data_IF_665995442372
#
_entry.id   IF_665995442372
#
_cell.length_a   1.000
_cell.length_b   1.000
_cell.length_c   1.000
_cell.angle_alpha   90.00
_cell.angle_beta   90.00
_cell.angle_gamma   90.00
#
_symmetry.space_group_name_H-M   'P 1'
#
loop_
_entity.id
_entity.type
_entity.pdbx_description
1 polymer ?
#
# COMPACT_ATOMS: atom_id res chain seq x y z
N UNK A 1 -16.56 -18.67 18.77
CA UNK A 1 -18.01 -18.18 18.48
C UNK A 1 -18.30 -18.76 17.14
N UNK A 2 -19.96 -19.56 17.67
CA UNK A 2 -20.52 -20.29 16.11
C UNK A 2 -20.33 -19.61 15.14
N UNK A 3 -19.74 -20.11 13.89
CA UNK A 3 -20.20 -19.41 12.77
C UNK A 3 -21.32 -19.71 12.50
N UNK A 4 -22.13 -19.07 12.65
CA UNK A 4 -23.44 -18.43 11.71
C UNK A 4 -23.01 -18.27 10.55
N UNK A 5 -22.85 -19.89 9.88
CA UNK A 5 -23.10 -19.79 8.68
C UNK A 5 -24.17 -19.42 7.75
N UNK A 6 -24.13 -18.45 6.87
CA UNK A 6 -25.39 -17.56 6.42
C UNK A 6 -26.69 -18.65 6.25
N UNK A 7 -27.61 -18.11 6.51
CA UNK A 7 -28.77 -19.84 6.31
C UNK A 7 -29.30 -19.61 4.32
N UNK A 8 -29.04 -18.71 3.93
CA UNK A 8 -29.25 -18.36 2.49
C UNK A 8 -28.78 -19.24 1.42
N UNK A 9 -27.27 -20.49 2.20
CA UNK A 9 -26.38 -20.66 0.88
C UNK A 9 -27.13 -22.41 1.40
N UNK A 10 -27.18 -22.87 2.95
CA UNK A 10 -27.31 -23.91 3.14
C UNK A 10 -28.86 -24.88 2.34
N UNK A 11 -29.92 -23.87 2.37
CA UNK A 11 -31.46 -23.93 2.05
C UNK A 11 -31.53 -24.62 0.72
N UNK A 12 -30.81 -24.28 -0.40
CA UNK A 12 -31.01 -24.18 -1.73
C UNK A 12 -30.45 -25.26 -2.48
N UNK A 13 -29.15 -25.40 -2.25
CA UNK A 13 -28.41 -26.39 -3.21
C UNK A 13 -29.48 -28.09 -2.71
N UNK A 14 -29.66 -28.71 -1.69
CA UNK A 14 -29.83 -29.99 -1.31
C UNK A 14 -31.20 -30.51 -1.63
N UNK A 15 -32.36 -29.39 -0.77
CA UNK A 15 -33.79 -29.72 -1.12
C UNK A 15 -33.83 -29.42 -2.77
N UNK A 16 -33.53 -28.53 -3.61
CA UNK A 16 -34.01 -27.92 -4.81
C UNK A 16 -33.85 -28.82 -5.45
N UNK A 17 -32.31 -29.50 -5.61
CA UNK A 17 -31.47 -30.56 -6.34
C UNK A 17 -32.55 -31.92 -6.26
N UNK A 18 -32.09 -31.96 -5.08
CA UNK A 18 -33.23 -33.49 -4.79
C UNK A 18 -34.57 -33.35 -5.22
N UNK A 19 -35.81 -32.44 -5.53
CA UNK A 19 -36.82 -32.24 -5.80
C UNK A 19 -37.00 -32.13 -7.21
N UNK A 20 -36.09 -31.43 -8.02
CA UNK A 20 -35.59 -31.13 -9.46
C UNK A 20 -35.68 -32.93 -10.04
N UNK A 21 -34.73 -33.37 -9.18
CA UNK A 21 -34.11 -34.41 -9.41
C UNK A 21 -35.35 -35.68 -9.86
N UNK A 22 -36.25 -35.72 -8.59
CA UNK A 22 -37.43 -36.31 -8.44
C UNK A 22 -38.76 -36.07 -9.34
N UNK A 23 -38.87 -35.12 -9.84
CA UNK A 23 -40.13 -34.27 -10.57
C UNK A 23 -39.42 -35.12 -11.99
N UNK A 24 -38.05 -35.09 -12.10
CA UNK A 24 -37.43 -35.19 -13.74
C UNK A 24 -37.59 -36.53 -14.05
N UNK A 25 -37.52 -37.77 -12.62
CA UNK A 25 -37.65 -39.12 -13.02
C UNK A 25 -39.33 -39.54 -12.96
N UNK A 26 -39.64 -38.48 -12.52
CA UNK A 26 -41.27 -38.91 -12.50
C UNK A 26 -42.28 -38.42 -13.40
N UNK A 27 -41.49 -37.72 -14.38
CA UNK A 27 -42.30 -37.25 -15.09
C UNK A 27 -42.10 -36.99 -16.71
N UNK A 28 -40.48 -38.11 -16.63
CA UNK A 28 -39.70 -38.76 -17.77
C UNK A 28 -39.81 -36.74 -19.06
N UNK A 29 -39.00 -36.11 -18.47
CA UNK A 29 -38.81 -34.87 -18.85
C UNK A 29 -37.15 -35.22 -19.65
N UNK A 30 -37.29 -34.87 -20.71
CA UNK A 30 -35.70 -35.25 -21.42
C UNK A 30 -34.52 -34.25 -20.68
N UNK A 31 -32.92 -34.57 -20.82
CA UNK A 31 -32.17 -33.62 -20.41
C UNK A 31 -32.45 -32.19 -20.95
N UNK A 32 -32.51 -31.90 -22.30
CA UNK A 32 -32.76 -31.08 -22.96
C UNK A 32 -33.83 -29.85 -22.46
N UNK A 33 -34.97 -30.40 -21.90
CA UNK A 33 -35.97 -29.98 -21.42
C UNK A 33 -35.75 -29.31 -19.56
N UNK A 34 -34.83 -30.49 -18.90
CA UNK A 34 -34.39 -29.77 -17.87
C UNK A 34 -33.47 -28.44 -17.81
N UNK A 35 -32.46 -28.67 -18.64
CA UNK A 35 -31.44 -27.43 -18.99
C UNK A 35 -32.26 -26.25 -19.14
N UNK A 36 -33.21 -26.49 -19.89
CA UNK A 36 -33.95 -25.17 -20.75
C UNK A 36 -34.98 -24.49 -19.36
N UNK A 37 -35.71 -25.03 -18.42
CA UNK A 37 -36.61 -25.20 -17.20
C UNK A 37 -35.24 -24.30 -16.50
N UNK A 38 -33.93 -25.30 -16.00
CA UNK A 38 -32.85 -24.44 -15.34
C UNK A 38 -32.64 -22.92 -16.13
N UNK A 39 -32.05 -23.19 -16.92
CA UNK A 39 -31.60 -21.74 -17.94
C UNK A 39 -33.04 -20.81 -16.93
N UNK A 40 -34.27 -20.72 -17.56
CA UNK A 40 -35.00 -20.24 -17.39
C UNK A 40 -35.24 -20.03 -15.82
N UNK A 41 -34.99 -20.79 -14.61
CA UNK A 41 -35.14 -20.92 -13.38
C UNK A 41 -34.02 -19.35 -12.97
N UNK A 42 -32.68 -19.61 -13.61
CA UNK A 42 -31.71 -18.89 -13.76
C UNK A 42 -32.30 -17.75 -13.73
N UNK A 43 -32.19 -17.52 -14.92
CA UNK A 43 -32.60 -15.80 -15.84
C UNK A 43 -33.56 -15.01 -14.69
N UNK A 44 -34.76 -15.99 -14.59
CA UNK A 44 -36.37 -15.01 -13.67
C UNK A 44 -35.92 -14.87 -12.22
N UNK A 45 -35.03 -15.83 -11.65
CA UNK A 45 -34.73 -15.63 -10.43
C UNK A 45 -32.89 -14.86 -10.15
N UNK A 46 -32.45 -14.67 -10.86
CA UNK A 46 -31.33 -13.64 -10.88
C UNK A 46 -31.75 -12.37 -11.21
N UNK A 47 -32.98 -11.76 -12.23
CA UNK A 47 -33.61 -10.50 -11.83
C UNK A 47 -34.13 -10.10 -10.23
N UNK A 48 -34.83 -11.29 -9.91
CA UNK A 48 -35.72 -10.56 -8.94
C UNK A 48 -34.61 -10.84 -7.41
N UNK A 49 -33.79 -11.57 -7.35
CA UNK A 49 -32.71 -11.63 -6.60
C UNK A 49 -31.90 -10.38 -6.73
N UNK A 50 -31.48 -10.03 -7.37
CA UNK A 50 -30.77 -8.61 -7.30
C UNK A 50 -31.71 -7.56 -7.38
N UNK A 51 -32.61 -7.22 -7.54
CA UNK A 51 -33.84 -6.07 -7.23
C UNK A 51 -34.02 -6.15 -5.81
N UNK A 52 -34.09 -7.33 -5.18
CA UNK A 52 -34.38 -7.67 -3.75
C UNK A 52 -32.68 -7.27 -2.81
N UNK A 53 -31.43 -8.04 -3.41
CA UNK A 53 -30.73 -7.10 -3.25
C UNK A 53 -29.95 -5.44 -3.00
N UNK A 54 -30.71 -5.12 -4.19
CA UNK A 54 -30.70 -3.76 -4.71
C UNK A 54 -31.40 -3.00 -3.73
N UNK A 55 -32.58 -3.40 -2.92
CA UNK A 55 -33.74 -2.49 -2.44
C UNK A 55 -33.04 -2.74 -1.15
N UNK A 56 -32.58 -3.71 -0.65
CA UNK A 56 -32.19 -3.84 0.86
C UNK A 56 -30.92 -3.48 1.41
N UNK A 57 -29.95 -3.20 0.29
CA UNK A 57 -28.19 -2.75 0.29
C UNK A 57 -28.17 -1.40 0.83
N UNK A 58 -29.30 -0.60 0.50
CA UNK A 58 -29.13 1.21 1.26
C UNK A 58 -28.78 0.90 2.54
N UNK A 59 -29.79 0.32 3.63
CA UNK A 59 -29.75 -0.01 5.01
C UNK A 59 -28.30 -0.76 5.03
N UNK A 60 -28.37 -1.79 4.44
CA UNK A 60 -26.82 -2.45 4.75
C UNK A 60 -25.91 -1.85 4.69
N UNK A 61 -25.50 -0.69 3.43
CA UNK A 61 -24.65 0.17 3.51
C UNK A 61 -24.19 1.00 4.32
N UNK A 62 -25.43 1.32 5.24
CA UNK A 62 -25.51 3.11 6.15
C UNK A 62 -25.19 1.52 6.91
N UNK A 63 -25.89 0.83 7.64
CA UNK A 63 -24.49 -0.24 9.04
C UNK A 63 -23.51 0.12 8.58
N UNK A 64 -23.21 -0.67 7.43
CA UNK A 64 -21.91 -0.86 6.95
C UNK A 64 -20.96 0.58 7.88
N UNK A 65 -20.79 1.63 6.76
CA UNK A 65 -20.46 3.25 7.23
C UNK A 65 -20.53 3.31 8.49
N UNK A 66 -21.97 3.18 9.28
CA UNK A 66 -21.41 3.80 10.59
C UNK A 66 -20.78 2.41 11.69
N UNK A 67 -20.45 1.60 11.38
CA UNK A 67 -19.79 0.87 11.80
C UNK A 67 -18.13 1.05 11.64
N UNK A 68 -17.71 1.52 10.18
CA UNK A 68 -16.62 1.62 9.78
C UNK A 68 -16.18 3.34 10.70
N UNK A 69 -17.06 4.42 10.61
CA UNK A 69 -16.64 5.24 11.22
C UNK A 69 -16.26 5.38 12.44
N UNK A 70 -17.30 4.13 13.45
CA UNK A 70 -17.32 4.11 14.57
C UNK A 70 -15.78 3.39 14.99
N UNK A 71 -15.76 2.36 14.26
CA UNK A 71 -14.10 1.58 14.21
C UNK A 71 -13.18 2.60 14.33
N UNK A 72 -13.02 3.83 13.03
CA UNK A 72 -12.08 4.66 12.72
C UNK A 72 -11.66 5.53 14.03
N UNK A 73 -13.20 6.14 14.45
CA UNK A 73 -12.73 7.13 15.45
C UNK A 73 -12.17 6.40 16.55
N UNK A 74 -12.69 4.94 17.35
CA UNK A 74 -11.29 4.33 18.04
C UNK A 74 -9.97 4.03 17.83
N UNK A 75 -10.25 3.95 17.00
CA UNK A 75 -9.01 3.81 15.99
C UNK A 75 -7.64 4.27 16.34
N UNK A 76 -7.91 5.66 15.89
CA UNK A 76 -7.46 7.39 16.15
C UNK A 76 -7.68 7.56 17.41
N UNK A 77 -8.41 7.28 18.05
CA UNK A 77 -8.02 7.20 19.82
C UNK A 77 -7.27 6.31 20.47
N UNK A 78 -7.01 5.48 20.21
CA UNK A 78 -6.08 4.14 20.14
C UNK A 78 -4.21 4.91 20.33
N UNK A 79 -4.43 5.16 18.73
CA UNK A 79 -3.22 6.03 18.10
C UNK A 79 -2.91 7.27 17.75
N UNK A 80 -3.37 7.82 18.87
CA UNK A 80 -4.08 9.74 18.25
C UNK A 80 -2.47 10.21 18.60
N UNK A 81 -1.60 10.18 19.40
CA UNK A 81 -0.41 10.76 19.65
C UNK A 81 0.92 10.35 18.93
N UNK A 82 1.03 9.33 18.39
CA UNK A 82 2.21 9.08 16.93
C UNK A 82 1.63 9.42 15.42
N UNK A 83 0.52 9.35 15.77
CA UNK A 83 -1.10 9.78 14.62
C UNK A 83 -0.51 11.45 13.93
N UNK A 84 -0.55 12.01 15.33
CA UNK A 84 -0.74 13.61 15.33
C UNK A 84 0.50 14.01 14.68
N UNK A 85 1.48 13.10 15.74
CA UNK A 85 3.33 13.61 15.32
C UNK A 85 3.36 13.22 14.11
N UNK A 86 3.21 12.12 13.03
CA UNK A 86 3.64 11.90 11.77
C UNK A 86 2.79 12.88 10.80
N UNK A 87 1.71 13.33 11.49
CA UNK A 87 1.49 14.57 10.61
C UNK A 87 1.72 15.73 10.98
N UNK A 88 2.42 16.03 11.81
CA UNK A 88 3.27 17.18 12.09
C UNK A 88 4.68 17.30 11.36
N UNK A 89 4.99 16.21 11.29
CA UNK A 89 6.09 15.68 10.23
C UNK A 89 5.70 16.32 8.95
N UNK A 90 4.75 15.10 8.66
CA UNK A 90 4.26 15.54 6.84
C UNK A 90 4.39 17.16 7.12
N UNK A 91 3.30 17.79 7.48
CA UNK A 91 2.92 19.24 7.26
C UNK A 91 4.50 19.98 7.11
N UNK A 92 4.79 19.81 8.28
CA UNK A 92 7.04 20.25 8.72
C UNK A 92 7.48 19.61 6.89
N UNK A 93 7.49 18.87 7.15
CA UNK A 93 8.44 18.42 5.81
C UNK A 93 7.82 18.81 4.49
N UNK A 94 6.64 19.29 4.17
CA UNK A 94 5.64 20.20 2.97
C UNK A 94 6.25 21.50 2.84
N UNK A 95 5.99 22.37 4.10
CA UNK A 95 6.33 23.62 4.54
C UNK A 95 7.90 24.01 4.18
N UNK A 96 8.47 23.43 4.37
CA UNK A 96 10.16 23.72 4.39
C UNK A 96 10.72 23.15 3.04
N UNK A 97 9.79 22.19 2.10
CA UNK A 97 10.01 21.67 0.89
C UNK A 97 9.75 22.43 0.16
N UNK A 98 8.30 22.57 -0.06
CA UNK A 98 7.98 24.02 -0.49
C UNK A 98 8.80 25.37 -0.70
N UNK A 99 9.36 25.80 0.25
CA UNK A 99 10.00 26.73 0.87
C UNK A 99 11.55 27.02 -0.11
N UNK A 100 12.03 25.70 0.06
CA UNK A 100 12.99 25.33 -0.73
C UNK A 100 12.90 25.19 -2.25
N UNK A 101 12.10 24.41 -2.61
CA UNK A 101 11.89 24.36 -3.98
C UNK A 101 11.45 25.82 -4.71
N UNK A 102 10.84 26.57 -3.75
CA UNK A 102 10.46 28.08 -4.42
C UNK A 102 12.22 28.63 -4.25
N UNK A 103 12.87 28.81 -3.32
CA UNK A 103 14.11 29.16 -3.47
C UNK A 103 15.07 28.83 -4.70
N UNK A 104 14.99 28.26 -5.66
CA UNK A 104 15.66 27.24 -6.48
C UNK A 104 17.09 26.71 -5.78
N UNK A 105 17.91 26.19 -7.35
CA UNK A 105 18.99 25.41 -6.50
C UNK A 105 19.70 26.13 -5.96
N UNK A 106 20.19 27.50 -6.01
CA UNK A 106 21.06 28.34 -5.20
C UNK A 106 22.44 27.34 -5.61
N UNK A 107 23.15 27.64 -6.71
CA UNK A 107 24.15 27.13 -6.87
C UNK A 107 24.38 25.78 -6.85
N UNK A 108 23.47 25.14 -6.19
CA UNK A 108 23.89 23.24 -6.49
C UNK A 108 23.38 22.66 -8.65
N UNK A 109 23.52 21.55 -8.36
CA UNK A 109 23.27 21.15 -10.02
C UNK A 109 21.84 21.12 -10.14
N UNK A 110 21.54 22.20 -11.33
CA UNK A 110 19.92 22.33 -11.75
C UNK A 110 19.11 20.69 -11.60
N UNK A 111 19.92 19.55 -12.21
CA UNK A 111 18.81 18.84 -12.71
C UNK A 111 18.97 18.03 -11.57
N UNK A 112 19.50 17.66 -10.90
CA UNK A 112 19.78 16.89 -9.58
C UNK A 112 18.57 17.59 -8.56
N UNK A 113 18.42 18.95 -8.38
CA UNK A 113 17.60 19.81 -7.74
C UNK A 113 16.46 19.80 -8.14
N UNK A 114 15.79 19.67 -9.42
CA UNK A 114 14.84 19.26 -9.85
C UNK A 114 14.22 18.78 -9.88
N UNK A 115 14.79 17.02 -9.81
CA UNK A 115 14.78 15.42 -9.73
C UNK A 115 14.25 15.57 -8.43
N UNK A 116 15.32 15.85 -7.29
CA UNK A 116 14.74 16.21 -6.23
C UNK A 116 13.41 16.87 -5.57
N UNK A 117 12.85 18.14 -6.34
CA UNK A 117 12.09 19.10 -5.96
C UNK A 117 11.07 17.92 -6.88
N UNK A 118 11.14 17.52 -7.66
CA UNK A 118 10.09 16.39 -8.04
C UNK A 118 9.70 15.08 -7.19
N UNK A 119 10.62 14.34 -6.88
CA UNK A 119 10.45 13.04 -5.81
C UNK A 119 10.09 13.53 -4.55
N UNK A 120 10.34 14.70 -3.59
CA UNK A 120 10.11 15.14 -2.45
C UNK A 120 8.43 15.29 -2.33
N UNK A 121 7.92 15.70 -3.54
CA UNK A 121 6.12 16.10 -3.20
C UNK A 121 5.68 14.73 -3.39
N UNK A 122 6.29 13.50 -4.60
CA UNK A 122 6.02 12.13 -4.56
C UNK A 122 6.17 11.40 -3.11
N UNK A 123 7.12 11.43 -2.14
CA UNK A 123 7.22 10.67 -1.13
C UNK A 123 6.47 11.36 0.12
N UNK A 124 5.83 13.09 0.10
CA UNK A 124 5.06 13.13 0.58
C UNK A 124 3.02 12.88 -0.03
N UNK A 125 3.43 12.75 -0.87
CA UNK A 125 1.68 12.00 -1.42
C UNK A 125 1.60 10.19 -0.80
N UNK A 126 3.02 9.71 -1.03
CA UNK A 126 3.13 8.49 -0.62
C UNK A 126 2.74 8.09 0.90
N UNK A 127 3.07 8.87 1.61
CA UNK A 127 3.00 9.19 3.38
C UNK A 127 1.85 9.65 3.46
N UNK A 128 0.50 10.45 2.50
CA UNK A 128 -0.10 10.95 3.25
C UNK A 128 -1.41 9.74 2.68
N UNK A 129 -1.46 8.94 1.41
CA UNK A 129 -1.75 7.33 1.28
C UNK A 129 -1.46 6.34 2.93
N UNK A 130 -0.10 6.46 2.77
CA UNK A 130 0.24 5.79 4.44
C UNK A 130 -0.60 6.01 5.43
N UNK A 131 -0.92 7.37 5.77
CA UNK A 131 -1.77 7.74 6.68
C UNK A 131 -3.22 7.72 6.82
N UNK A 132 -3.75 7.75 5.52
CA UNK A 132 -5.27 6.69 5.16
C UNK A 132 -5.27 5.99 5.27
N UNK A 133 -4.40 4.42 4.79
CA UNK A 133 -4.32 3.38 4.95
C UNK A 133 -4.35 3.13 6.60
N UNK A 134 -3.42 4.04 7.86
CA UNK A 134 -3.48 3.95 9.00
C UNK A 134 -4.52 4.36 9.73
N UNK A 135 -5.42 5.38 9.24
CA UNK A 135 -6.38 5.86 9.85
C UNK A 135 -7.15 4.81 9.56
N UNK A 136 -7.82 4.27 8.30
CA UNK A 136 -8.80 2.93 8.13
C UNK A 136 -8.43 1.50 8.49
N UNK A 137 -7.31 1.27 9.44
CA UNK A 137 -7.27 0.01 10.09
C UNK A 137 -6.30 -1.42 9.28
N UNK A 138 -5.29 -0.55 8.32
CA UNK A 138 -5.12 -1.38 7.42
C UNK A 138 -3.50 -1.29 7.52
N UNK A 139 -2.38 -1.85 8.42
CA UNK A 139 -1.50 -1.79 8.85
C UNK A 139 -0.71 -2.59 7.78
N UNK A 140 -1.17 -4.00 7.21
CA UNK A 140 -0.33 -4.25 6.08
C UNK A 140 -0.56 -3.79 4.75
N UNK A 141 -1.14 -2.95 4.66
CA UNK A 141 -1.66 -2.03 3.69
C UNK A 141 -0.57 -0.99 3.63
N UNK A 142 -0.21 -0.35 4.69
CA UNK A 142 0.21 0.56 4.85
C UNK A 142 1.75 0.52 4.78
N UNK A 143 1.85 -0.56 5.15
CA UNK A 143 3.30 -1.09 5.44
C UNK A 143 3.88 -2.17 3.71
N UNK A 144 2.76 -2.17 2.99
CA UNK A 144 3.08 -2.67 1.91
C UNK A 144 3.17 -1.38 0.78
N UNK A 145 2.83 -0.11 1.00
CA UNK A 145 2.91 1.28 0.56
C UNK A 145 4.13 1.75 0.79
N UNK A 146 4.34 1.97 2.01
CA UNK A 146 5.67 1.85 3.02
C UNK A 146 6.72 1.45 2.10
N UNK A 147 6.67 0.45 1.34
CA UNK A 147 8.12 0.04 0.11
C UNK A 147 8.15 0.90 -0.87
N UNK A 148 7.18 1.51 -1.18
CA UNK A 148 7.05 2.60 -2.45
C UNK A 148 7.17 3.85 -2.40
N UNK A 149 7.58 3.97 -0.96
CA UNK A 149 8.36 5.01 -0.17
C UNK A 149 9.77 5.15 0.11
N UNK A 150 9.81 4.20 0.27
CA UNK A 150 11.71 3.28 0.30
C UNK A 150 11.62 3.32 -0.79
N UNK A 151 11.46 3.08 -1.76
CA UNK A 151 12.07 3.22 -2.90
C UNK A 151 12.30 4.44 -3.45
N UNK A 152 11.26 4.83 -3.26
CA UNK A 152 11.33 6.96 -3.85
C UNK A 152 12.70 7.35 -2.93
N UNK A 153 12.91 7.22 -1.58
CA UNK A 153 14.44 7.79 -1.04
C UNK A 153 15.72 6.94 -1.37
N UNK A 154 15.26 5.69 -1.63
CA UNK A 154 16.81 5.44 -2.20
C UNK A 154 17.07 5.92 -3.28
N UNK A 155 15.81 6.02 -4.50
CA UNK A 155 16.39 6.72 -5.81
C UNK A 155 16.77 8.15 -5.23
N UNK A 156 16.05 8.78 -4.52
CA UNK A 156 16.80 10.75 -4.28
C UNK A 156 17.99 10.11 -3.83
N UNK A 157 18.46 9.86 -2.37
CA UNK A 157 19.39 9.62 -1.81
C UNK A 157 20.66 8.89 -3.08
N UNK A 158 20.59 8.07 -3.95
CA UNK A 158 21.32 7.58 -4.96
C UNK A 158 21.54 9.01 -5.78
N UNK A 159 20.29 9.69 -6.42
CA UNK A 159 20.76 10.94 -7.19
C UNK A 159 21.51 12.04 -6.76
N UNK A 160 21.20 12.33 -5.46
CA UNK A 160 21.73 13.53 -4.48
C UNK A 160 23.18 12.86 -4.17
N UNK A 161 23.62 11.86 -4.11
CA UNK A 161 25.12 11.00 -3.77
C UNK A 161 25.59 11.48 -5.21
N UNK A 162 25.15 10.50 -6.64
CA UNK A 162 26.10 10.70 -7.88
C UNK A 162 25.96 11.90 -8.29
N UNK A 163 24.76 12.68 -8.24
CA UNK A 163 25.00 14.00 -9.23
C UNK A 163 24.38 13.38 -10.69
N UNK A 164 24.64 14.45 -11.62
CA UNK A 164 24.41 14.88 -12.88
C UNK A 164 24.03 14.06 -13.57
N UNK A 165 25.12 13.13 -14.13
CA UNK A 165 24.78 11.71 -14.98
C UNK A 165 23.69 10.92 -14.69
N UNK A 166 23.79 10.77 -13.19
CA UNK A 166 22.10 9.70 -12.54
C UNK A 166 21.03 10.45 -12.88
N UNK A 167 21.15 11.63 -12.72
CA UNK A 167 20.13 12.16 -12.22
C UNK A 167 19.15 12.46 -14.20
N UNK A 168 20.42 12.88 -14.74
CA UNK A 168 19.98 12.87 -16.50
C UNK A 168 19.45 11.21 -16.47
N UNK A 169 20.32 10.24 -15.98
CA UNK A 169 20.14 9.06 -16.36
C UNK A 169 18.69 8.34 -16.24
N UNK A 170 18.33 8.91 -15.16
CA UNK A 170 17.14 8.34 -14.43
C UNK A 170 15.71 9.41 -14.86
N UNK A 171 15.92 10.24 -15.68
CA UNK A 171 15.12 11.09 -16.12
C UNK A 171 14.78 10.39 -17.40
N UNK A 172 15.71 10.00 -18.06
CA UNK A 172 15.64 9.53 -19.44
C UNK A 172 15.06 8.41 -19.29
N UNK A 173 15.25 7.73 -18.66
CA UNK A 173 14.86 6.27 -18.14
C UNK A 173 13.02 5.88 -18.54
N UNK A 174 12.11 6.80 -18.13
CA UNK A 174 10.97 6.85 -18.70
C UNK A 174 10.65 6.86 -20.02
N UNK A 175 11.56 7.28 -21.06
CA UNK A 175 11.75 6.74 -22.58
C UNK A 175 11.58 5.28 -22.59
N UNK A 176 12.39 4.56 -22.20
CA UNK A 176 12.42 3.20 -22.37
C UNK A 176 11.02 2.41 -21.41
N UNK A 177 10.61 2.25 -20.60
CA UNK A 177 9.49 2.45 -19.68
C UNK A 177 8.03 2.46 -20.36
N UNK A 178 7.73 3.97 -21.34
CA UNK A 178 6.70 4.03 -22.32
C UNK A 178 7.19 3.43 -23.38
N UNK A 179 8.21 3.52 -24.33
CA UNK A 179 8.23 2.33 -25.12
C UNK A 179 8.05 0.73 -24.75
N UNK A 180 8.40 0.22 -23.98
CA UNK A 180 8.07 -1.31 -23.30
C UNK A 180 6.10 -1.23 -22.94
N UNK A 181 5.93 -0.26 -22.39
CA UNK A 181 4.57 -0.39 -21.88
C UNK A 181 3.92 -0.38 -23.45
N UNK A 182 4.14 0.59 -24.35
CA UNK A 182 3.36 0.49 -25.76
C UNK A 182 3.47 -0.73 -26.66
N UNK A 183 4.66 -1.47 -26.30
CA UNK A 183 4.69 -2.76 -27.14
C UNK A 183 3.93 -3.39 -26.45
N UNK A 184 3.69 -4.06 -25.38
CA UNK A 184 2.71 -4.43 -24.20
C UNK A 184 1.37 -4.32 -24.27
N UNK A 185 0.73 -3.03 -24.56
CA UNK A 185 -0.50 -2.82 -24.72
C UNK A 185 -0.90 -3.11 -26.04
N UNK A 186 0.08 -2.93 -27.18
CA UNK A 186 -0.55 -3.36 -28.56
C UNK A 186 -0.37 -4.63 -28.88
N UNK A 187 0.64 -5.58 -28.05
CA UNK A 187 0.48 -6.93 -28.23
C UNK A 187 -0.90 -7.62 -27.81
N UNK A 188 -1.70 -6.71 -27.26
CA UNK A 188 -2.68 -7.44 -26.71
C UNK A 188 -3.58 -6.73 -26.93
N UNK A 189 -4.33 -5.50 -27.11
CA UNK A 189 -5.36 -4.71 -27.56
C UNK A 189 -6.55 -5.11 -28.01
N UNK A 190 -6.44 -5.95 -29.31
CA UNK A 190 -7.61 -6.72 -29.23
C UNK A 190 -7.91 -7.17 -28.20
N UNK A 191 -7.52 -7.82 -27.57
CA UNK A 191 -7.96 -9.37 -26.88
C UNK A 191 -8.64 -8.31 -25.16
N UNK A 192 -7.78 -6.96 -25.01
CA UNK A 192 -8.02 -6.96 -24.02
C UNK A 192 -9.00 -5.36 -24.18
N UNK A 193 -9.47 -4.96 -25.27
CA UNK A 193 -10.67 -4.50 -25.77
C UNK A 193 -10.16 -2.83 -25.41
N UNK A 194 -8.79 -2.39 -26.09
CA UNK A 194 -8.22 -1.79 -25.51
C UNK A 194 -7.92 -1.04 -26.79
N UNK A 195 -7.88 0.31 -27.20
CA UNK A 195 -7.13 1.03 -28.47
C UNK A 195 -5.80 0.90 -28.36
N UNK A 196 -5.00 0.51 -29.47
CA UNK A 196 -3.54 0.65 -29.37
C UNK A 196 -3.23 1.47 -30.12
N UNK A 197 -1.82 1.89 -29.53
CA UNK A 197 -1.39 2.84 -30.32
C UNK A 197 -0.90 3.14 -32.14
N UNK A 198 -1.32 4.24 -32.83
CA UNK A 198 -1.21 4.16 -34.40
C UNK A 198 0.14 3.87 -34.69
N UNK A 199 0.69 3.83 -35.50
CA UNK A 199 1.95 3.72 -36.13
C UNK A 199 2.80 4.87 -36.04
N UNK A 200 1.91 6.17 -36.08
CA UNK A 200 2.59 7.39 -36.36
C UNK A 200 2.96 7.50 -34.69
N UNK A 201 2.11 7.31 -33.70
CA UNK A 201 1.91 7.32 -32.42
C UNK A 201 3.17 6.18 -31.34
N UNK A 202 3.13 5.35 -32.29
CA UNK A 202 4.36 4.28 -31.96
C UNK A 202 5.53 4.61 -32.44
N UNK A 203 5.86 5.09 -33.46
CA UNK A 203 7.16 5.83 -34.08
C UNK A 203 8.07 6.66 -33.39
N UNK A 204 6.62 7.63 -32.88
CA UNK A 204 7.30 8.56 -32.22
C UNK A 204 7.72 8.35 -30.69
N UNK A 205 6.83 7.06 -29.73
CA UNK A 205 7.75 6.52 -28.80
C UNK A 205 8.72 5.58 -28.83
N UNK A 206 8.74 5.26 -30.33
CA UNK A 206 10.43 5.00 -30.82
C UNK A 206 11.28 6.01 -30.90
N UNK A 207 11.14 6.94 -31.64
CA UNK A 207 12.29 7.92 -31.75
C UNK A 207 12.67 9.31 -30.52
N UNK A 208 11.92 8.47 -29.24
CA UNK A 208 12.50 9.21 -27.85
C UNK A 208 12.64 9.01 -27.43
N UNK A 209 12.75 6.85 -27.68
CA UNK A 209 13.86 5.94 -27.04
C UNK A 209 15.01 6.05 -27.10
N UNK A 210 14.54 6.09 -29.00
CA UNK A 210 16.37 6.10 -29.76
C UNK A 210 17.09 7.36 -29.00
N UNK A 211 16.52 8.71 -28.99
CA UNK A 211 16.93 9.77 -28.57
C UNK A 211 17.73 9.53 -26.79
N UNK A 212 16.80 9.11 -26.34
CA UNK A 212 17.21 9.16 -24.76
C UNK A 212 18.17 7.38 -24.83
N UNK A 213 18.44 6.83 -25.27
CA UNK A 213 19.59 5.93 -25.66
C UNK A 213 20.65 6.60 -26.29
N UNK A 214 20.72 7.57 -27.34
CA UNK A 214 21.76 7.99 -27.34
C UNK A 214 22.59 9.27 -26.51
N UNK A 215 21.24 9.86 -25.61
CA UNK A 215 21.85 10.62 -24.56
C UNK A 215 22.74 10.00 -23.72
N UNK A 216 22.02 8.98 -23.41
CA UNK A 216 22.66 8.17 -22.13
C UNK A 216 23.78 7.41 -22.41
N UNK A 217 23.92 6.87 -23.74
CA UNK A 217 24.97 6.31 -24.26
C UNK A 217 25.00 5.23 -24.45
N UNK A 218 23.91 4.48 -23.97
CA UNK A 218 23.55 2.68 -23.75
C UNK A 218 22.43 2.58 -23.78
N UNK A 219 21.71 1.39 -24.21
CA UNK A 219 20.64 0.45 -23.91
C UNK A 219 20.18 0.42 -22.36
N UNK A 220 18.87 0.42 -21.99
CA UNK A 220 18.39 -0.05 -20.74
C UNK A 220 17.50 -1.08 -21.09
N UNK A 221 17.75 -2.16 -20.00
CA UNK A 221 17.01 -3.54 -20.19
C UNK A 221 16.63 -3.70 -19.06
N UNK A 222 16.84 -3.34 -18.02
CA UNK A 222 15.92 -3.49 -16.47
C UNK A 222 15.87 -1.74 -16.21
N UNK A 223 14.96 -2.21 -14.87
CA UNK A 223 14.27 -1.47 -14.32
C UNK A 223 15.18 -0.14 -13.39
N UNK A 224 15.98 -0.83 -12.85
CA UNK A 224 17.26 -0.26 -12.72
C UNK A 224 18.67 0.29 -13.43
N UNK A 225 18.59 0.03 -14.56
CA UNK A 225 19.85 0.29 -15.41
C UNK A 225 19.76 1.26 -15.49
N UNK A 226 19.48 2.48 -15.34
CA UNK A 226 19.64 3.97 -15.53
C UNK A 226 21.01 4.14 -14.21
N UNK A 227 20.63 3.38 -13.08
CA UNK A 227 21.88 3.79 -11.98
C UNK A 227 23.02 3.51 -12.33
N UNK A 228 23.62 2.30 -13.71
CA UNK A 228 24.84 1.76 -14.29
C UNK A 228 26.07 2.57 -14.33
N UNK A 229 25.96 3.95 -14.26
CA UNK A 229 26.84 4.30 -14.53
C UNK A 229 27.89 4.75 -13.30
N UNK A 230 27.41 4.07 -12.33
CA UNK A 230 27.93 4.02 -10.85
C UNK A 230 28.22 2.78 -10.67
N UNK A 231 27.98 1.88 -11.75
CA UNK A 231 28.57 0.67 -11.13
C UNK A 231 29.35 -0.41 -12.15
N UNK A 232 30.42 -1.19 -11.93
CA UNK A 232 30.63 -2.11 -13.02
C UNK A 232 30.45 -2.87 -13.46
N UNK A 233 29.00 -2.81 -13.91
CA UNK A 233 28.47 -3.84 -14.28
C UNK A 233 26.93 -3.69 -14.93
N UNK A 234 26.34 -4.39 -15.77
CA UNK A 234 25.73 -3.19 -16.66
C UNK A 234 23.77 -4.30 -16.13
N UNK A 235 23.51 -5.20 -15.61
CA UNK A 235 22.60 -5.47 -14.79
C UNK A 235 22.15 -4.59 -13.71
N UNK A 236 21.76 -4.21 -13.21
CA UNK A 236 21.91 -3.41 -12.08
C UNK A 236 20.04 -4.39 -11.44
N UNK A 237 20.21 -4.41 -9.73
CA UNK A 237 19.50 -4.38 -9.28
C UNK A 237 19.07 -4.00 -8.02
N UNK A 238 18.02 -3.42 -7.52
CA UNK A 238 17.66 -2.42 -6.43
C UNK A 238 18.43 -2.88 -5.18
N UNK A 239 18.69 -3.97 -4.73
CA UNK A 239 19.71 -3.98 -3.65
C UNK A 239 21.11 -3.45 -3.98
N UNK A 240 21.36 -3.37 -5.23
CA UNK A 240 22.60 -2.36 -5.41
C UNK A 240 23.11 -1.31 -5.14
N UNK A 241 21.99 -0.33 -5.51
CA UNK A 241 21.65 0.72 -5.09
C UNK A 241 21.27 0.67 -3.83
N UNK A 242 20.84 0.34 -3.26
CA UNK A 242 20.44 -0.24 -1.21
C UNK A 242 22.00 0.46 -1.04
N UNK A 243 22.63 -0.93 -1.16
CA UNK A 243 24.13 -1.19 -0.62
C UNK A 243 24.78 0.10 -0.86
N UNK A 244 24.88 0.81 -2.26
CA UNK A 244 25.74 2.16 -2.38
C UNK A 244 25.33 2.98 -1.52
N UNK A 245 24.17 3.51 -1.50
CA UNK A 245 23.91 4.51 -0.12
C UNK A 245 23.61 4.40 0.92
N UNK A 246 23.71 2.90 1.56
CA UNK A 246 24.17 2.21 3.40
C UNK A 246 22.91 2.03 3.84
N UNK A 247 21.81 2.03 2.74
CA UNK A 247 20.68 1.86 3.31
C UNK A 247 19.83 -0.12 3.24
N UNK A 248 21.06 -1.05 2.98
CA UNK A 248 21.05 -2.28 2.77
C UNK A 248 20.54 -2.84 3.96
N UNK A 249 20.66 -2.46 5.21
CA UNK A 249 19.87 -2.84 6.37
C UNK A 249 18.45 -2.46 6.42
N UNK A 250 18.46 -1.94 5.74
CA UNK A 250 16.67 -1.99 5.47
C UNK A 250 15.55 -2.99 4.61
N UNK A 251 17.18 -3.74 4.00
CA UNK A 251 16.73 -4.72 3.13
C UNK A 251 15.15 -5.50 3.45
N UNK A 252 15.41 -6.41 4.57
CA UNK A 252 14.83 -7.55 6.09
C UNK A 252 13.25 -6.36 5.81
N UNK A 253 13.27 -5.48 6.24
CA UNK A 253 12.15 -4.69 6.16
C UNK A 253 11.08 -4.40 4.70
N UNK A 254 12.13 -3.96 3.90
CA UNK A 254 11.76 -3.76 2.42
C UNK A 254 11.22 -5.45 1.98
N UNK A 255 12.19 -6.58 2.13
CA UNK A 255 11.42 -7.44 1.71
C UNK A 255 10.37 -7.94 2.54
N UNK A 256 9.96 -8.29 3.80
CA UNK A 256 8.51 -7.90 4.39
C UNK A 256 7.72 -6.94 3.85
N UNK A 257 7.40 -5.61 3.90
CA UNK A 257 6.82 -4.97 3.00
C UNK A 257 6.44 -5.60 1.42
N UNK A 258 7.56 -6.24 0.93
CA UNK A 258 6.68 -6.82 -0.11
C UNK A 258 5.99 -7.87 -0.75
N UNK A 259 6.25 -8.61 0.91
CA UNK A 259 5.02 -9.77 1.42
C UNK A 259 3.75 -9.68 0.67
N UNK A 260 3.53 -8.17 1.02
CA UNK A 260 2.06 -7.74 0.85
C UNK A 260 1.57 -7.42 -0.16
N UNK A 261 2.54 -7.35 -1.67
CA UNK A 261 2.29 -6.87 -3.00
C UNK A 261 2.45 -8.07 -3.77
N UNK A 262 3.01 -8.97 -3.48
CA UNK A 262 3.00 -10.46 -4.09
C UNK A 262 2.22 -11.39 -3.96
N UNK A 263 1.10 -12.28 -4.51
CA UNK A 263 0.43 -13.11 -4.07
C UNK A 263 1.24 -14.05 -3.75
N UNK A 264 2.02 -14.01 -2.96
CA UNK A 264 2.86 -15.87 -2.32
C UNK A 264 1.95 -15.65 -1.06
N UNK A 265 1.89 -16.90 -0.96
CA UNK A 265 1.25 -17.61 0.22
C UNK A 265 2.27 -16.93 1.34
N UNK A 266 0.77 -16.89 2.48
CA UNK A 266 1.53 -16.36 3.96
C UNK A 266 0.41 -16.97 5.13
N UNK A 267 0.83 -17.57 5.95
CA UNK A 267 0.06 -17.71 7.15
C UNK A 267 -0.50 -16.37 7.57
N UNK A 268 -1.92 -16.71 7.78
CA UNK A 268 -3.14 -15.61 8.19
C UNK A 268 -2.62 -14.86 9.42
N UNK A 269 -2.10 -15.75 10.61
CA UNK A 269 -1.78 -15.06 11.93
C UNK A 269 0.10 -14.38 11.54
N UNK A 270 0.59 -14.11 10.40
CA UNK A 270 1.56 -13.45 10.52
C UNK A 270 1.15 -11.85 9.80
N UNK A 271 0.24 -11.98 9.59
CA UNK A 271 -0.22 -9.97 9.35
C UNK A 271 0.01 -9.22 10.45
N UNK A 272 0.47 -7.96 9.91
CA UNK A 272 0.58 -6.82 11.36
C UNK A 272 -0.87 -6.72 11.77
N UNK A 273 -2.36 -6.88 11.30
CA UNK A 273 -3.40 -6.37 11.87
C UNK A 273 -3.50 -7.50 12.84
N UNK A 274 -3.39 -8.84 13.00
CA UNK A 274 -3.13 -10.31 13.48
C UNK A 274 -1.92 -9.87 14.64
N UNK A 275 -1.43 -9.08 15.14
CA UNK A 275 -0.55 -9.21 16.08
C UNK A 275 -0.98 -9.68 17.26
N UNK A 276 -2.00 -8.65 18.05
CA UNK A 276 -2.58 -8.87 19.15
C UNK A 276 -4.00 -9.32 18.81
N UNK A 277 -3.97 -10.60 17.98
CA UNK A 277 -5.18 -11.37 17.90
C UNK A 277 -5.06 -12.55 19.18
N UNK A 278 -6.00 -12.88 19.51
CA UNK A 278 -5.94 -14.30 20.57
C UNK A 278 -6.01 -15.77 19.70
N UNK A 279 -6.44 -15.57 18.45
CA UNK A 279 -6.42 -16.63 17.30
C UNK A 279 -6.62 -15.98 16.64
N UNK A 280 -5.59 -17.20 15.16
CA UNK A 280 -5.59 -16.56 14.14
C UNK A 280 -6.40 -16.86 13.30
N UNK A 281 -7.44 -15.96 12.69
CA UNK A 281 -8.35 -15.27 12.06
C UNK A 281 -8.09 -14.98 10.72
N UNK A 282 -8.94 -15.60 9.23
CA UNK A 282 -8.85 -14.77 8.59
C UNK A 282 -9.21 -13.35 8.54
N UNK A 283 -8.08 -12.52 8.46
CA UNK A 283 -8.45 -11.37 8.31
C UNK A 283 -8.86 -10.40 7.29
N UNK A 284 -10.56 -9.99 7.50
CA UNK A 284 -10.95 -9.63 5.89
C UNK A 284 -11.39 -8.08 6.05
N UNK A 285 -11.01 -7.35 7.50
CA UNK A 285 -11.73 -6.19 7.31
C UNK A 285 -10.55 -5.33 8.18
N UNK A 286 -10.76 -4.25 8.45
CA UNK A 286 -9.89 -3.11 9.42
C UNK A 286 -9.62 -4.07 11.10
N UNK A 287 -7.86 -3.51 11.29
CA UNK A 287 -7.86 -4.11 12.56
C UNK A 287 -6.99 -3.01 12.80
N UNK A 288 -6.79 -2.34 14.40
CA UNK A 288 -6.06 -1.21 15.11
C UNK A 288 -4.70 -1.77 15.46
N UNK A 289 -4.32 -2.90 15.29
CA UNK A 289 -3.11 -3.25 15.44
C UNK A 289 -1.86 -2.79 14.56
N UNK A 290 -1.06 -3.71 15.10
CA UNK A 290 0.11 -3.70 14.64
C UNK A 290 0.87 -2.18 13.74
N UNK A 291 0.76 -0.99 14.15
CA UNK A 291 0.93 0.16 13.50
C UNK A 291 2.60 0.65 14.13
N UNK A 292 3.17 0.18 14.60
CA UNK A 292 4.31 0.94 15.31
C UNK A 292 5.32 0.47 13.94
N UNK A 293 5.53 -0.68 12.90
CA UNK A 293 6.72 -0.87 12.02
C UNK A 293 5.74 0.33 11.27
N UNK A 294 4.70 0.41 10.25
CA UNK A 294 4.26 1.20 9.31
C UNK A 294 4.70 3.01 9.72
N UNK A 295 4.31 2.97 10.94
CA UNK A 295 4.47 4.44 11.62
C UNK A 295 5.85 5.29 11.59
N UNK A 296 6.62 4.56 12.31
CA UNK A 296 7.98 4.87 12.50
C UNK A 296 8.53 4.77 11.36
N UNK A 297 8.83 3.73 10.29
CA UNK A 297 9.51 3.55 8.69
C UNK A 297 8.73 4.51 7.64
N UNK A 298 7.73 4.73 8.14
CA UNK A 298 7.18 6.10 7.07
C UNK A 298 7.82 7.34 7.62
N UNK A 299 8.24 7.09 9.03
CA UNK A 299 8.79 8.67 9.50
C UNK A 299 10.25 8.88 9.43
N UNK A 300 10.82 7.58 9.48
CA UNK A 300 12.19 7.65 8.89
C UNK A 300 12.13 7.78 7.30
N UNK A 301 11.75 7.07 6.84
CA UNK A 301 11.81 7.59 4.91
C UNK A 301 11.15 8.44 4.79
N UNK A 302 10.73 9.49 5.43
CA UNK A 302 9.53 10.76 4.74
C UNK A 302 11.24 11.97 5.33
N UNK A 303 11.64 12.10 6.77
CA UNK A 303 12.59 12.47 7.02
C UNK A 303 14.20 12.41 6.23
N UNK A 304 14.62 11.06 6.00
CA UNK A 304 15.65 10.85 4.65
C UNK A 304 15.43 11.49 3.86
N UNK A 305 14.11 11.48 2.92
CA UNK A 305 13.81 12.10 1.74
C UNK A 305 14.11 13.54 2.11
N UNK A 306 13.51 14.19 2.90
CA UNK A 306 13.31 15.71 3.04
C UNK A 306 14.69 16.42 3.54
N UNK A 307 15.77 15.25 4.38
CA UNK A 307 16.82 15.70 4.47
C UNK A 307 17.53 15.91 2.97
N UNK A 308 17.45 14.63 2.00
CA UNK A 308 18.33 14.51 0.76
C UNK A 308 17.72 15.63 -0.29
N UNK A 309 16.98 15.72 0.17
CA UNK A 309 16.24 17.40 -0.81
C UNK A 309 17.18 18.40 -0.17
N UNK A 310 16.94 18.72 1.02
CA UNK A 310 17.45 20.15 1.78
C UNK A 310 18.75 20.00 1.52
N UNK A 311 19.49 19.13 1.73
CA UNK A 311 20.99 19.00 2.27
C UNK A 311 21.66 18.88 0.54
N UNK A 312 21.50 18.96 -0.43
CA UNK A 312 22.11 18.91 -1.65
C UNK A 312 22.29 20.28 -1.67
N UNK A 313 23.71 20.23 -2.42
CA UNK A 313 24.36 21.48 -2.74
C UNK A 313 25.41 22.03 -1.42
N UNK A 314 25.16 23.51 -1.21
CA UNK A 314 25.33 23.47 0.13
C UNK A 314 24.70 24.48 1.28
N UNK A 315 24.40 23.82 2.09
CA UNK A 315 22.99 23.66 2.76
C UNK A 315 23.69 24.99 4.02
N UNK A 316 22.71 26.05 4.28
CA UNK A 316 22.52 26.90 5.11
C UNK A 316 22.38 25.87 6.52
N UNK A 317 22.63 27.06 7.57
CA UNK A 317 22.21 26.70 9.04
C UNK A 317 20.59 26.43 9.36
N UNK A 318 19.94 27.10 8.74
CA UNK A 318 18.43 26.81 8.69
C UNK A 318 18.48 25.45 8.59
N UNK A 319 18.48 24.84 7.20
CA UNK A 319 18.56 23.92 6.74
C UNK A 319 18.57 22.46 7.25
N UNK A 320 19.57 22.70 8.23
CA UNK A 320 20.83 21.94 8.90
C UNK A 320 19.64 21.80 10.50
N UNK A 321 19.06 22.84 11.20
CA UNK A 321 18.47 22.87 11.94
C UNK A 321 16.68 22.30 11.72
N UNK A 322 16.53 22.47 10.26
CA UNK A 322 15.39 21.76 10.13
C UNK A 322 15.47 20.00 9.85
N UNK A 323 16.58 19.71 9.35
CA UNK A 323 16.49 18.17 9.21
C UNK A 323 16.93 17.63 10.92
N UNK A 324 17.27 18.17 12.01
CA UNK A 324 17.36 17.58 12.91
C UNK A 324 16.13 17.62 13.63
N UNK A 325 15.41 18.84 13.21
CA UNK A 325 13.75 18.69 14.21
C UNK A 325 13.19 17.55 13.11
N UNK A 326 13.03 17.18 11.96
CA UNK A 326 12.16 15.91 11.60
C UNK A 326 12.53 14.76 12.23
N UNK A 327 14.17 14.50 11.92
CA UNK A 327 14.89 13.63 12.71
C UNK A 327 14.09 13.40 14.29
N UNK A 328 13.98 14.47 15.01
CA UNK A 328 13.28 14.03 16.14
C UNK A 328 12.27 13.88 16.13
N UNK A 329 11.25 14.47 15.36
CA UNK A 329 9.82 14.05 15.34
C UNK A 329 9.98 12.50 14.69
N UNK A 330 10.73 11.84 13.75
CA UNK A 330 11.00 10.53 13.59
C UNK A 330 11.12 9.77 14.93
N UNK A 331 12.16 10.21 15.88
CA UNK A 331 12.61 9.31 16.79
C UNK A 331 10.96 9.37 17.54
N UNK A 332 10.36 10.55 18.02
CA UNK A 332 9.22 10.55 18.74
C UNK A 332 7.75 10.21 18.40
N UNK A 333 7.95 9.48 17.10
CA UNK A 333 6.58 8.85 16.52
C UNK A 333 6.74 7.50 16.98
N UNK A 334 8.35 6.77 16.84
CA UNK A 334 8.52 5.72 17.35
C UNK A 334 8.25 5.32 18.71
N UNK A 335 8.71 6.10 19.62
CA UNK A 335 8.81 5.92 21.07
C UNK A 335 7.15 6.35 21.01
N UNK A 336 6.30 6.77 20.80
CA UNK A 336 4.40 7.40 20.75
C UNK A 336 4.18 6.19 20.11
N UNK A 337 4.53 5.62 19.08
CA UNK A 337 3.96 4.31 18.71
C UNK A 337 4.24 3.08 19.64
N UNK A 338 4.92 3.13 19.93
CA UNK A 338 5.61 1.65 21.38
C UNK A 338 4.86 2.03 22.79
N UNK A 339 4.78 3.36 23.27
CA UNK A 339 3.94 3.52 24.00
C UNK A 339 2.25 3.37 24.14
N UNK A 340 2.01 3.79 22.74
CA UNK A 340 0.62 3.47 22.42
C UNK A 340 0.03 2.02 22.54
N UNK A 341 0.95 1.61 21.53
CA UNK A 341 0.52 -0.40 21.86
C UNK A 341 0.76 -0.86 23.18
N UNK A 342 1.37 -0.14 23.80
CA UNK A 342 1.88 -1.18 25.34
C UNK A 342 0.77 -0.33 26.35
N UNK A 343 0.26 0.19 26.35
CA UNK A 343 -1.12 1.22 27.27
C UNK A 343 -1.84 0.42 26.90
N UNK A 344 -2.72 0.43 25.53
CA UNK A 344 -4.05 -0.60 24.74
C UNK A 344 -3.47 -1.82 25.22
N UNK A 345 -2.66 -2.48 25.49
CA UNK A 345 -2.27 -3.48 25.75
C UNK A 345 -2.70 -4.29 27.01
N UNK A 346 -2.14 -3.33 28.15
CA UNK A 346 -2.15 -3.19 29.39
C UNK A 346 -3.53 -2.99 29.98
N UNK A 347 -3.93 -2.08 29.49
CA UNK A 347 -5.99 -1.30 29.42
C UNK A 347 -6.46 -2.60 29.23
N UNK A 348 -6.44 -3.41 28.01
CA UNK A 348 -7.21 -4.58 27.45
C UNK A 348 -6.80 -5.95 28.79
N UNK A 349 -5.60 -6.23 29.27
CA UNK A 349 -5.08 -7.50 30.16
C UNK A 349 -6.12 -6.41 31.38
N UNK A 350 -6.30 -5.38 32.14
CA UNK A 350 -7.02 -5.22 33.37
C UNK A 350 -8.12 -5.19 32.76
N UNK A 351 -9.11 -5.19 31.54
CA UNK A 351 -10.17 -5.54 32.01
C UNK A 351 -10.66 -6.82 31.42
N UNK A 352 -9.98 -7.24 31.11
CA UNK A 352 -10.24 -8.61 30.81
C UNK A 352 -10.00 -9.75 32.00
N UNK A 353 -9.10 -9.09 32.96
CA UNK A 353 -8.17 -9.93 34.19
C UNK A 353 -9.52 -9.19 35.06
N UNK A 354 -10.45 -8.65 35.32
CA UNK A 354 -11.60 -7.63 36.07
C UNK A 354 -12.57 -8.68 36.32
N UNK A 355 -13.08 -9.00 34.65
CA UNK A 355 -14.11 -9.91 34.21
C UNK A 355 -14.00 -11.46 34.96
N UNK A 356 -12.56 -11.96 35.14
CA UNK A 356 -12.88 -13.09 35.76
C UNK A 356 -12.77 -13.26 37.02
N UNK A 357 -12.53 -11.88 37.81
CA UNK A 357 -12.87 -12.51 39.34
C UNK A 357 -14.48 -12.14 39.43
N UNK A 358 -15.66 -11.86 38.86
CA UNK A 358 -16.74 -11.43 39.04
C UNK A 358 -17.41 -12.23 38.25
N UNK A 359 -16.98 -13.69 38.20
CA UNK A 359 -17.76 -15.43 38.18
C UNK A 359 -17.22 -15.91 38.89
N UNK A 360 -16.77 -15.65 40.26
CA UNK A 360 -16.34 -16.91 41.27
C UNK A 360 -17.20 -16.49 42.50
N UNK A 361 -18.13 -15.26 42.53
CA UNK A 361 -18.94 -15.21 43.58
C UNK A 361 -20.22 -15.56 43.26
N UNK A 362 -20.69 -16.92 43.54
CA UNK A 362 -21.76 -17.21 43.54
C UNK A 362 -22.05 -18.82 43.68
N UNK A 363 -21.87 -19.02 44.90
CA UNK A 363 -22.87 -19.59 45.92
C UNK A 363 -22.29 -20.31 47.09
N UNK A 364 -22.72 -19.88 48.52
CA UNK A 364 -22.29 -20.56 49.76
C UNK A 364 -23.19 -21.63 49.84
N UNK A 365 -22.70 -22.76 50.54
CA UNK A 365 -23.33 -23.97 50.85
C UNK A 365 -24.51 -24.85 50.24
N UNK A 366 -24.49 -25.81 49.95
CA UNK A 366 -25.36 -27.06 50.22
C UNK A 366 -24.27 -28.41 50.25
#
# INVERSE_FOLDING_TARGET
>A
MATKKTPLLQMLDKTLLTEIEKAANEHCFSEDEVAALIERCFSLGQEELLADFKASAPDHLAAMRADDDSFRARCYDRWREPMDLLRMLWITAQEIGEAHAHEGPNGSDPLVFDTLAHLHPKALLITSEIMCLLEGGFADGALARWRSLHETVVTAMFIAKHGHEVARDYRSSIWFENHKAAVALNSVAERANMQPFTDEAFAEIEAMRDKAEVHIGRRLNGEWDWASSVFAHDRIKFIDIERNIGLDHWRPRYKWASQHVHSCFRHPGALLGMVEAEEVVFQIGPSNSGFIDPLHMTAVSLSQMTAAFLLHGDPNLDRLIYVKIIQTLASDIGEAAVRAEKESLEKHRAQSGAGTMTSEKGNPEQ
#
